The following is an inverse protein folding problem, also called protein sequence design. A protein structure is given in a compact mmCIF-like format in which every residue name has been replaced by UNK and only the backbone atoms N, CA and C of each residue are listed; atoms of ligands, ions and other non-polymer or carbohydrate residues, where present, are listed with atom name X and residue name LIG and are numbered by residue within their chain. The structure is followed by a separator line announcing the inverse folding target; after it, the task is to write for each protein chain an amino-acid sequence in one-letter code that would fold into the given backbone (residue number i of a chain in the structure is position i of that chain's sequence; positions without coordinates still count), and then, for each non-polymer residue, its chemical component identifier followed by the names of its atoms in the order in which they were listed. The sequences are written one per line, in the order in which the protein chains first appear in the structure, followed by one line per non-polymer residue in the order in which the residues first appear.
data_IF_440561090760
#
_entry.id   IF_440561090760
#
_cell.length_a   1.000
_cell.length_b   1.000
_cell.length_c   1.000
_cell.angle_alpha   90.00
_cell.angle_beta   90.00
_cell.angle_gamma   90.00
#
_symmetry.space_group_name_H-M   'P 1'
#
loop_
_entity.id
_entity.type
_entity.pdbx_description
1 polymer ?
#
# COMPACT_ATOMS: atom_id res chain seq x y z
N UNK A 1 55.37 -21.64 -12.05
CA UNK A 1 54.17 -22.21 -11.81
C UNK A 1 52.94 -21.59 -12.79
N UNK A 2 52.67 -22.08 -13.82
CA UNK A 2 52.28 -22.20 -14.79
C UNK A 2 50.57 -21.60 -14.46
N UNK A 3 50.14 -20.40 -14.28
CA UNK A 3 49.13 -19.79 -14.78
C UNK A 3 47.80 -19.81 -15.49
N UNK A 4 47.31 -21.11 -15.28
CA UNK A 4 45.75 -21.61 -16.56
C UNK A 4 45.30 -20.18 -16.79
N UNK A 5 45.18 -19.49 -17.97
CA UNK A 5 44.31 -18.60 -17.87
C UNK A 5 42.94 -18.98 -18.04
N UNK A 6 41.50 -18.33 -18.30
CA UNK A 6 40.18 -19.04 -18.61
C UNK A 6 40.67 -18.92 -20.38
N UNK A 7 40.26 -20.12 -20.74
CA UNK A 7 39.71 -19.67 -22.35
C UNK A 7 38.75 -18.89 -22.86
N UNK A 8 38.64 -18.33 -24.56
CA UNK A 8 37.76 -17.73 -25.04
C UNK A 8 36.36 -18.44 -25.04
N UNK A 9 36.43 -19.84 -24.93
CA UNK A 9 34.98 -20.27 -25.09
C UNK A 9 34.21 -20.47 -23.83
N UNK A 10 35.02 -21.08 -22.39
CA UNK A 10 34.62 -20.71 -21.22
C UNK A 10 34.30 -18.95 -21.03
N UNK A 11 34.68 -18.08 -21.16
CA UNK A 11 34.49 -16.91 -20.94
C UNK A 11 32.93 -16.67 -21.70
N UNK A 12 32.93 -17.00 -22.80
CA UNK A 12 32.11 -17.13 -24.03
C UNK A 12 30.16 -17.62 -22.95
N UNK A 13 30.81 -19.17 -22.83
CA UNK A 13 30.06 -19.73 -21.87
C UNK A 13 29.26 -19.05 -20.55
N UNK A 14 30.37 -18.45 -19.68
CA UNK A 14 30.06 -17.40 -18.47
C UNK A 14 28.81 -16.59 -19.45
N UNK A 15 29.47 -15.79 -20.33
CA UNK A 15 28.53 -14.84 -20.72
C UNK A 15 26.91 -14.92 -20.74
N UNK A 16 27.15 -16.23 -21.73
CA UNK A 16 25.90 -16.95 -22.24
C UNK A 16 25.12 -16.96 -21.05
N UNK A 17 25.36 -17.92 -19.92
CA UNK A 17 24.87 -18.16 -18.62
C UNK A 17 24.38 -17.06 -17.87
N UNK A 18 25.15 -15.99 -17.87
CA UNK A 18 24.89 -14.86 -16.95
C UNK A 18 23.72 -14.02 -17.71
N UNK A 19 24.20 -13.83 -19.43
CA UNK A 19 22.65 -13.44 -19.98
C UNK A 19 21.24 -14.08 -19.97
N UNK A 20 21.52 -15.72 -19.73
CA UNK A 20 19.94 -16.32 -19.56
C UNK A 20 19.33 -15.89 -17.83
N UNK A 21 20.64 -16.02 -17.25
CA UNK A 21 19.85 -15.64 -15.45
C UNK A 21 19.51 -14.25 -16.02
N UNK A 22 19.66 -13.16 -16.12
CA UNK A 22 19.12 -12.26 -16.54
C UNK A 22 17.89 -11.52 -17.27
N UNK A 23 18.04 -12.59 -18.20
CA UNK A 23 16.73 -12.74 -19.03
C UNK A 23 15.52 -13.20 -18.33
N UNK A 24 15.80 -14.00 -17.24
CA UNK A 24 14.48 -14.38 -16.14
C UNK A 24 14.39 -13.80 -15.28
N UNK A 25 15.10 -12.97 -14.52
CA UNK A 25 15.72 -12.39 -12.99
C UNK A 25 14.90 -10.95 -13.62
N UNK A 26 14.84 -10.55 -14.13
CA UNK A 26 14.39 -9.01 -14.57
C UNK A 26 12.99 -8.77 -13.84
N UNK A 27 12.30 -9.64 -14.93
CA UNK A 27 10.71 -8.95 -14.99
C UNK A 27 10.37 -9.33 -13.52
N UNK A 28 10.83 -10.30 -13.03
CA UNK A 28 10.16 -10.63 -11.75
C UNK A 28 10.75 -9.97 -10.55
N UNK A 29 11.70 -9.07 -10.46
CA UNK A 29 12.44 -7.90 -9.90
C UNK A 29 11.96 -6.60 -9.86
N UNK A 30 11.21 -6.15 -10.97
CA UNK A 30 10.57 -5.40 -11.22
C UNK A 30 9.04 -5.42 -11.00
N UNK A 31 8.21 -6.29 -10.76
CA UNK A 31 7.22 -6.94 -9.95
C UNK A 31 6.99 -6.64 -9.12
N UNK A 32 8.23 -7.15 -8.01
CA UNK A 32 8.28 -6.73 -6.55
C UNK A 32 8.42 -5.73 -5.87
N UNK A 33 9.36 -5.00 -6.92
CA UNK A 33 9.30 -3.70 -6.83
C UNK A 33 8.44 -2.59 -6.67
N UNK A 34 7.38 -2.51 -7.20
CA UNK A 34 6.09 -1.79 -7.98
C UNK A 34 5.61 -2.23 -6.65
N UNK A 35 4.92 -3.68 -6.54
CA UNK A 35 4.41 -3.91 -5.75
C UNK A 35 4.75 -3.58 -4.12
N UNK A 36 6.03 -4.02 -3.93
CA UNK A 36 6.78 -3.09 -2.29
C UNK A 36 6.38 -1.79 -2.63
N UNK A 37 6.12 -0.85 -2.97
CA UNK A 37 5.79 0.49 -3.38
C UNK A 37 4.72 1.16 -3.62
N UNK A 38 3.90 -0.15 -4.27
CA UNK A 38 2.32 0.33 -4.02
C UNK A 38 1.76 0.09 -2.75
N UNK A 39 2.41 -1.01 -2.08
CA UNK A 39 2.06 -1.34 -0.44
C UNK A 39 2.56 -0.08 0.61
N UNK A 40 3.64 0.16 0.00
CA UNK A 40 4.05 1.67 1.69
C UNK A 40 3.40 2.99 1.04
N UNK A 41 2.45 3.22 -0.20
CA UNK A 41 1.63 3.88 -0.33
C UNK A 41 0.42 3.95 0.42
N UNK A 42 -0.29 2.73 -0.47
CA UNK A 42 -1.42 2.47 0.54
C UNK A 42 -1.43 2.11 2.16
N UNK A 43 0.16 2.26 2.82
CA UNK A 43 0.16 2.04 4.17
C UNK A 43 0.14 4.23 4.73
N UNK A 44 0.45 4.72 3.39
CA UNK A 44 0.21 6.26 3.54
C UNK A 44 -1.11 6.83 4.37
N UNK A 45 -2.14 5.35 3.98
CA UNK A 45 -3.47 5.93 4.03
C UNK A 45 -3.51 5.52 5.19
N UNK A 46 -3.47 4.00 6.12
CA UNK A 46 -3.47 3.86 6.80
C UNK A 46 -3.07 4.64 8.39
N UNK A 47 -1.83 4.86 7.93
CA UNK A 47 -0.95 5.63 9.16
C UNK A 47 -1.79 7.11 8.75
N UNK A 48 -2.28 8.03 8.10
CA UNK A 48 -2.99 9.08 8.15
C UNK A 48 -4.54 8.57 8.88
N UNK A 49 -5.10 7.47 8.54
CA UNK A 49 -6.61 6.89 9.20
C UNK A 49 -6.26 7.08 11.01
N UNK A 50 -4.91 6.12 11.59
CA UNK A 50 -4.40 5.80 12.55
C UNK A 50 -4.39 7.28 13.36
N UNK A 51 -3.61 8.26 12.52
CA UNK A 51 -3.20 9.67 13.14
C UNK A 51 -4.35 10.44 13.65
N UNK A 52 -6.08 10.56 12.57
CA UNK A 52 -6.91 10.76 12.65
C UNK A 52 -7.85 9.91 14.43
N UNK A 53 -7.34 8.97 14.39
CA UNK A 53 -8.33 8.20 15.49
C UNK A 53 -7.32 8.96 16.85
N UNK A 54 -5.82 9.10 16.76
CA UNK A 54 -5.51 9.64 17.51
C UNK A 54 -5.45 10.78 18.00
N UNK A 55 -5.27 12.07 17.11
CA UNK A 55 -6.12 13.22 16.89
C UNK A 55 -7.56 13.49 17.60
N UNK A 56 -8.19 12.78 17.13
CA UNK A 56 -9.83 13.11 17.78
C UNK A 56 -9.88 12.36 18.92
N UNK A 57 -8.79 11.80 19.58
CA UNK A 57 -8.89 11.19 21.33
C UNK A 57 -8.47 12.15 21.31
N UNK A 58 -6.64 12.90 21.12
CA UNK A 58 -6.19 14.09 21.97
C UNK A 58 -6.84 15.49 22.43
N UNK A 59 -7.06 15.85 20.90
CA UNK A 59 -7.81 16.88 21.04
C UNK A 59 -9.73 17.09 21.08
N UNK A 60 -10.09 15.76 21.60
CA UNK A 60 -11.50 15.51 21.59
C UNK A 60 -12.75 15.69 21.22
N UNK A 61 -12.50 16.09 19.52
CA UNK A 61 -12.95 16.02 18.47
C UNK A 61 -13.31 14.73 17.56
N UNK A 62 -14.69 15.14 17.15
CA UNK A 62 -15.15 13.63 16.06
C UNK A 62 -14.04 13.77 14.79
N UNK A 63 -14.02 13.06 14.30
CA UNK A 63 -13.40 12.82 13.22
C UNK A 63 -14.61 11.79 12.27
N UNK A 64 -15.18 12.70 10.77
CA UNK A 64 -16.04 11.99 10.31
C UNK A 64 -14.97 11.24 8.90
N UNK A 65 -15.26 10.27 8.62
CA UNK A 65 -14.40 9.51 7.86
C UNK A 65 -15.31 9.03 6.37
N UNK A 66 -14.94 9.80 5.17
CA UNK A 66 -16.03 9.30 3.88
C UNK A 66 -15.01 9.10 2.89
N UNK A 67 -15.65 9.11 1.58
CA UNK A 67 -14.80 9.33 0.51
C UNK A 67 -15.58 9.99 -0.84
N UNK A 68 -14.74 10.76 -1.57
CA UNK A 68 -15.45 11.38 -2.41
C UNK A 68 -14.76 12.03 -3.79
N UNK A 69 -14.83 11.50 -5.04
CA UNK A 69 -14.13 11.40 -6.16
C UNK A 69 -12.53 11.28 -6.12
N UNK A 70 -12.30 9.75 -4.96
CA UNK A 70 -11.20 9.36 -5.05
C UNK A 70 -10.60 9.81 -3.80
N UNK A 71 -10.63 10.66 -3.31
CA UNK A 71 -9.76 11.55 -2.09
C UNK A 71 -10.95 11.12 -0.73
N UNK A 72 -9.89 10.78 0.29
CA UNK A 72 -10.07 10.28 1.86
C UNK A 72 -10.98 11.70 2.04
N UNK A 73 -12.25 11.88 2.61
CA UNK A 73 -12.73 12.94 2.82
C UNK A 73 -12.81 12.88 4.88
N UNK A 74 -11.97 14.12 5.60
CA UNK A 74 -12.15 13.85 6.82
C UNK A 74 -12.77 15.62 7.21
N UNK A 75 -14.10 15.04 8.01
CA UNK A 75 -15.35 16.43 8.27
C UNK A 75 -14.89 17.33 7.15
N UNK A 76 -15.50 16.65 5.96
CA UNK A 76 -15.56 17.11 4.81
C UNK A 76 -14.24 18.25 4.27
N UNK A 77 -13.30 17.92 4.57
CA UNK A 77 -12.06 18.19 3.83
C UNK A 77 -11.35 17.37 3.06
N UNK A 78 -11.31 17.38 1.70
CA UNK A 78 -10.43 16.18 1.09
C UNK A 78 -8.70 16.22 1.43
N UNK A 79 -8.67 14.92 1.41
CA UNK A 79 -7.01 14.60 1.23
C UNK A 79 -7.07 13.57 0.65
N UNK A 80 -6.08 14.11 -0.53
CA UNK A 80 -5.04 13.25 -1.69
C UNK A 80 -4.32 12.60 -1.65
N UNK A 81 -3.77 11.18 -1.74
CA UNK A 81 -2.65 10.45 -1.84
C UNK A 81 -2.36 10.27 -2.93
N UNK A 82 -0.61 10.83 -3.59
CA UNK A 82 -0.21 10.47 -4.88
C UNK A 82 -0.33 9.18 -5.22
N UNK A 83 -0.95 9.12 -6.34
CA UNK A 83 -1.50 7.67 -7.06
C UNK A 83 -2.35 6.53 -6.48
N UNK A 84 -3.06 7.61 -5.42
CA UNK A 84 -3.73 6.83 -4.56
C UNK A 84 -5.17 7.06 -4.78
N UNK A 85 -6.27 5.71 -5.10
CA UNK A 85 -7.37 5.96 -4.96
C UNK A 85 -8.54 5.84 -3.94
N UNK A 86 -8.56 6.26 -3.09
CA UNK A 86 -9.21 5.96 -1.74
C UNK A 86 -11.12 6.45 -2.37
N UNK A 87 -11.96 4.51 -1.27
CA UNK A 87 -13.07 4.67 -1.49
C UNK A 87 -13.27 4.27 -0.05
N UNK A 88 -14.61 4.94 0.52
CA UNK A 88 -14.59 4.55 1.95
C UNK A 88 -16.25 3.74 1.32
N UNK A 89 -16.20 2.54 1.66
CA UNK A 89 -17.28 1.69 1.36
C UNK A 89 -18.71 2.18 2.17
N UNK A 90 -18.21 2.15 3.77
CA UNK A 90 -18.72 2.74 4.46
C UNK A 90 -17.90 3.75 5.95
N UNK A 91 -18.75 4.66 5.66
CA UNK A 91 -18.85 6.00 6.13
C UNK A 91 -18.67 5.96 7.53
N UNK A 92 -18.06 6.37 8.40
CA UNK A 92 -17.66 6.04 9.79
C UNK A 92 -16.74 7.49 10.22
N UNK A 93 -16.89 7.24 12.01
CA UNK A 93 -16.24 8.14 12.60
C UNK A 93 -15.21 7.73 14.21
N UNK A 94 -14.64 8.33 14.10
CA UNK A 94 -13.63 8.54 15.56
C UNK A 94 -14.74 9.44 16.48
N UNK A 95 -14.85 8.89 17.20
CA UNK A 95 -15.34 9.50 18.63
C UNK A 95 -14.55 10.00 19.47
N UNK A 96 -14.52 11.49 20.15
CA UNK A 96 -13.67 11.71 20.98
C UNK A 96 -13.41 11.39 22.25
N UNK A 97 -14.06 10.02 22.60
CA UNK A 97 -13.61 9.25 23.78
C UNK A 97 -13.05 7.64 22.95
N UNK A 98 -12.40 7.79 22.13
CA UNK A 98 -11.23 6.84 21.19
C UNK A 98 -12.43 5.72 20.95
N UNK A 99 -13.52 5.78 21.00
CA UNK A 99 -14.58 4.93 20.35
C UNK A 99 -14.79 4.89 18.78
N UNK A 100 -15.44 4.20 17.71
CA UNK A 100 -15.60 4.01 16.41
C UNK A 100 -16.99 3.38 16.14
N UNK A 101 -17.45 3.78 15.45
CA UNK A 101 -19.08 3.22 14.75
C UNK A 101 -18.50 1.66 13.68
N UNK A 102 -17.04 1.85 13.06
CA UNK A 102 -16.77 1.25 12.49
C UNK A 102 -17.19 1.43 10.92
N UNK A 103 -16.03 0.68 9.98
CA UNK A 103 -16.17 0.98 8.55
C UNK A 103 -14.98 0.70 7.96
N UNK A 104 -15.39 0.73 6.59
CA UNK A 104 -14.27 0.15 5.92
C UNK A 104 -13.90 1.38 4.64
N UNK A 105 -12.51 1.00 4.08
CA UNK A 105 -11.85 1.50 3.58
C UNK A 105 -11.54 0.71 2.36
N UNK A 106 -11.52 1.16 1.35
CA UNK A 106 -10.98 0.58 -0.11
C UNK A 106 -9.67 1.25 -0.69
N UNK A 107 -8.73 1.20 -1.09
CA UNK A 107 -7.58 1.44 -1.57
C UNK A 107 -7.18 1.01 -3.32
N UNK A 108 -6.74 1.73 -4.07
CA UNK A 108 -6.71 1.15 -4.96
C UNK A 108 -5.05 2.16 -5.58
N UNK A 109 -4.15 1.31 -5.43
CA UNK A 109 -2.25 1.98 -6.06
C UNK A 109 -2.13 1.00 -7.14
N UNK A 110 -1.70 1.36 -7.84
CA UNK A 110 -1.18 0.67 -9.56
C UNK A 110 -1.78 -0.76 -10.08
N UNK A 111 -3.19 -0.51 -9.90
CA UNK A 111 -3.86 -1.71 -10.16
C UNK A 111 -4.63 -2.99 -8.64
N UNK A 112 -3.32 -2.74 -7.77
CA UNK A 112 -3.34 -3.32 -6.65
C UNK A 112 -4.74 -2.51 -5.12
N UNK A 113 -5.04 -3.74 -5.06
CA UNK A 113 -6.29 -3.29 -3.68
C UNK A 113 -6.15 -3.78 -2.41
N UNK A 114 -6.13 -2.63 -1.60
CA UNK A 114 -6.26 -2.86 -0.36
C UNK A 114 -7.17 -2.67 0.43
N UNK A 115 -7.59 -2.93 2.13
CA UNK A 115 -8.61 -2.78 2.57
C UNK A 115 -8.04 -2.38 3.89
N UNK A 116 -8.66 -1.50 3.99
CA UNK A 116 -8.30 -1.18 5.91
C UNK A 116 -9.90 -1.49 6.58
N UNK A 117 -9.73 -1.74 7.39
CA UNK A 117 -11.28 -2.15 8.19
C UNK A 117 -11.24 -1.66 9.63
N UNK A 118 -11.69 -1.16 10.04
CA UNK A 118 -12.12 -0.03 11.27
C UNK A 118 -13.27 -0.85 12.30
N UNK A 119 -12.59 -1.33 12.85
CA UNK A 119 -12.88 -2.44 14.28
C UNK A 119 -14.03 -1.66 15.25
N UNK A 120 -15.17 -1.74 15.26
CA UNK A 120 -16.30 -1.76 16.67
C UNK A 120 -15.67 -2.16 17.79
N UNK A 121 -15.71 -1.67 19.28
CA UNK A 121 -16.11 -0.52 19.46
C UNK A 121 -15.29 0.17 19.31
N UNK A 122 -13.40 -0.10 19.48
CA UNK A 122 -12.09 0.51 19.53
C UNK A 122 -11.52 0.92 18.70
N UNK A 123 -12.51 0.87 17.56
CA UNK A 123 -11.49 1.65 16.04
C UNK A 123 -10.25 0.54 15.67
N UNK A 124 -10.32 -0.79 15.99
CA UNK A 124 -8.84 -1.02 15.82
C UNK A 124 -8.89 -1.26 14.33
N UNK A 125 -7.56 -0.69 13.41
CA UNK A 125 -7.29 -1.22 12.30
C UNK A 125 -6.78 -2.07 11.64
N UNK A 126 -7.44 -2.63 10.84
CA UNK A 126 -7.16 -4.30 10.35
C UNK A 126 -6.66 -3.84 8.49
N UNK A 127 -5.03 -3.82 8.22
CA UNK A 127 -4.71 -3.52 7.19
C UNK A 127 -4.79 -5.01 6.01
N UNK A 128 -5.04 -4.88 5.54
CA UNK A 128 -5.41 -6.47 4.00
C UNK A 128 -5.05 -6.25 2.86
N UNK A 129 -4.46 -6.76 2.64
CA UNK A 129 -3.96 -6.75 0.49
C UNK A 129 -5.16 -7.95 0.18
N UNK A 130 -6.17 -7.07 -0.72
CA UNK A 130 -7.34 -8.14 -1.11
C UNK A 130 -6.90 -8.60 -2.70
N UNK A 131 -6.13 -8.01 -2.94
CA UNK A 131 -5.51 -8.48 -4.97
C UNK A 131 -5.72 -7.97 -5.65
N UNK A 132 -5.30 -8.09 -6.73
CA UNK A 132 -5.42 -7.30 -8.10
C UNK A 132 -6.63 -6.46 -8.69
N UNK A 133 -7.23 -5.59 -9.46
CA UNK A 133 -8.44 -5.60 -10.16
C UNK A 133 -7.92 -6.16 -11.32
N UNK A 134 -8.57 -6.91 -11.79
CA UNK A 134 -8.23 -7.96 -13.51
C UNK A 134 -9.09 -6.96 -14.39
N UNK A 135 -8.22 -5.78 -14.74
CA UNK A 135 -8.81 -4.99 -16.33
C UNK A 135 -9.76 -5.98 -16.66
#
# INVERSE_FOLDING_TARGET
MMKRGFTLVEVLIVIAIIGLIFSVSLPISYELYESYKNSLRAQEVLLFVASLKREGFLYSEEKEISSSGGALMVNGEPKFFSGVYVEVREPFKFFKNGTSDGGEIEILVGGERYRITVSVPFGELLFERIGYERS
#
